data_IF_318930723917
#
_entry.id   IF_318930723917
#
_cell.length_a   1.000
_cell.length_b   1.000
_cell.length_c   1.000
_cell.angle_alpha   90.00
_cell.angle_beta   90.00
_cell.angle_gamma   90.00
#
_symmetry.space_group_name_H-M   'P 1'
#
loop_
_entity.id
_entity.type
_entity.pdbx_description
1 polymer ?
#
# COMPACT_ATOMS: atom_id res chain seq x y z
N UNK A 1 22.30 -20.10 2.51
CA UNK A 1 21.75 -19.16 1.68
C UNK A 1 20.67 -19.65 2.26
N UNK A 2 20.03 -18.20 2.96
CA UNK A 2 18.06 -18.84 3.31
C UNK A 2 17.50 -18.32 2.09
N UNK A 3 17.05 -18.73 1.15
CA UNK A 3 15.66 -17.97 0.48
C UNK A 3 14.70 -17.57 1.81
N UNK A 4 14.60 -16.02 1.18
CA UNK A 4 13.68 -15.60 2.04
C UNK A 4 12.37 -15.46 1.42
N UNK A 5 11.69 -16.52 2.45
CA UNK A 5 9.98 -17.07 1.40
C UNK A 5 9.28 -15.56 1.68
N UNK A 6 9.01 -15.07 0.61
CA UNK A 6 8.64 -14.12 0.10
C UNK A 6 6.71 -14.37 0.50
N UNK A 7 6.49 -13.70 1.26
CA UNK A 7 4.68 -14.40 1.61
C UNK A 7 4.20 -14.55 0.46
N UNK A 8 3.14 -15.40 -0.04
CA UNK A 8 2.03 -15.47 -0.72
C UNK A 8 1.38 -14.39 -0.48
N UNK A 9 0.88 -13.34 -0.93
CA UNK A 9 -0.21 -12.15 -0.65
C UNK A 9 -0.93 -12.33 -2.16
N UNK A 10 -0.88 -13.22 -3.17
CA UNK A 10 -1.45 -13.43 -4.22
C UNK A 10 -3.26 -12.01 -4.25
N UNK A 11 -3.72 -12.62 -3.28
CA UNK A 11 -4.92 -12.24 -2.67
C UNK A 11 -4.86 -10.80 -1.55
N UNK A 12 -3.56 -9.79 -1.88
CA UNK A 12 -3.76 -8.57 -1.23
C UNK A 12 -3.41 -7.72 -2.36
N UNK A 13 -4.01 -6.24 -2.90
CA UNK A 13 -3.14 -5.87 -2.88
C UNK A 13 -2.47 -4.55 -2.20
N UNK A 14 -1.18 -4.62 -2.68
CA UNK A 14 -0.54 -3.60 -1.98
C UNK A 14 -0.77 -1.88 -3.01
N UNK A 15 -1.25 -0.84 -1.76
CA UNK A 15 -1.08 0.59 -2.97
C UNK A 15 -0.47 1.92 -1.81
N UNK A 16 -0.52 2.71 -2.66
CA UNK A 16 -0.05 3.95 -1.80
C UNK A 16 -0.96 4.99 -2.70
N UNK A 17 -1.32 5.88 -1.98
CA UNK A 17 -1.77 7.03 -2.60
C UNK A 17 -1.19 8.78 -2.16
N UNK A 18 -0.72 9.12 -3.11
CA UNK A 18 0.38 10.09 -3.11
C UNK A 18 0.62 11.39 -3.78
N UNK A 19 0.60 12.40 -2.90
CA UNK A 19 0.71 13.64 -3.87
C UNK A 19 1.92 14.52 -4.02
N UNK A 20 2.82 13.88 -2.97
CA UNK A 20 3.73 14.95 -1.90
C UNK A 20 5.05 14.85 -2.37
N UNK A 21 4.94 13.19 -2.05
CA UNK A 21 6.60 12.41 -2.55
C UNK A 21 6.04 11.26 -3.67
N UNK A 22 5.47 11.26 -4.48
CA UNK A 22 5.24 10.07 -5.80
C UNK A 22 6.06 9.20 -6.04
N UNK A 23 7.23 9.65 -6.19
CA UNK A 23 8.57 8.94 -6.48
C UNK A 23 9.24 8.25 -5.86
N UNK A 24 8.50 8.43 -4.12
CA UNK A 24 9.19 7.54 -3.03
C UNK A 24 8.23 7.07 -2.84
N UNK A 25 6.73 6.77 -2.76
CA UNK A 25 5.97 5.77 -2.69
C UNK A 25 6.04 4.54 -3.63
N UNK A 26 6.44 5.08 -4.95
CA UNK A 26 6.74 4.22 -5.88
C UNK A 26 7.76 3.26 -5.45
N UNK A 27 8.71 4.18 -5.35
CA UNK A 27 9.89 3.16 -4.51
C UNK A 27 9.60 2.44 -3.22
N UNK A 28 8.34 3.05 -2.35
CA UNK A 28 8.18 2.20 -1.57
C UNK A 28 6.94 0.65 -1.26
N UNK A 29 6.37 0.94 -3.06
CA UNK A 29 6.12 -0.32 -3.38
C UNK A 29 6.92 -0.93 -3.78
N UNK A 30 7.84 -1.12 -4.47
CA UNK A 30 8.77 -1.46 -5.20
C UNK A 30 9.62 -2.69 -4.16
N UNK A 31 10.03 -1.84 -2.73
CA UNK A 31 10.66 -2.51 -2.02
C UNK A 31 9.54 -3.22 -1.30
N UNK A 32 8.25 -3.29 -1.08
CA UNK A 32 6.92 -3.99 -0.57
C UNK A 32 7.24 -5.11 -1.60
N UNK A 33 6.97 -5.04 -2.40
CA UNK A 33 6.92 -5.86 -3.56
C UNK A 33 8.39 -6.92 -3.79
N UNK A 34 9.22 -6.48 -3.52
CA UNK A 34 10.61 -7.27 -3.73
C UNK A 34 10.67 -8.59 -1.88
N UNK A 35 9.65 -8.09 -0.76
CA UNK A 35 9.70 -8.72 0.26
C UNK A 35 8.33 -9.76 0.09
N UNK A 36 7.40 -9.61 -0.28
CA UNK A 36 6.01 -9.99 -1.01
C UNK A 36 5.62 -10.07 -2.00
N UNK A 37 4.77 -11.43 -2.19
CA UNK A 37 4.01 -11.69 -3.79
C UNK A 37 2.66 -10.79 -3.62
N UNK A 38 2.69 -9.69 -4.15
CA UNK A 38 0.74 -9.33 -3.96
C UNK A 38 0.73 -9.74 -5.38
N UNK A 39 -0.99 -9.68 -5.33
CA UNK A 39 -1.78 -9.67 -6.28
C UNK A 39 -2.02 -8.32 -6.99
N UNK A 40 -1.98 -7.82 -7.08
CA UNK A 40 -1.66 -6.22 -7.71
C UNK A 40 -0.74 -5.12 -7.14
N UNK A 41 -0.34 -3.97 -7.21
CA UNK A 41 0.52 -2.66 -6.72
C UNK A 41 0.28 -1.80 -7.53
N UNK A 42 -0.47 -0.73 -6.73
CA UNK A 42 -1.19 0.30 -7.16
C UNK A 42 -1.06 2.07 -6.58
N UNK A 43 -0.42 2.76 -7.54
CA UNK A 43 0.21 3.75 -6.99
C UNK A 43 -1.25 4.82 -7.45
N UNK A 44 -1.84 5.52 -6.77
CA UNK A 44 -2.86 6.59 -6.92
C UNK A 44 -1.88 8.19 -6.81
N UNK A 45 -2.16 8.97 -7.93
CA UNK A 45 -1.44 9.84 -7.61
C UNK A 45 -1.71 10.81 -9.50
N UNK A 46 -1.18 12.31 -9.15
CA UNK A 46 -1.53 12.84 -10.31
C UNK A 46 -0.49 13.30 -10.84
N UNK A 47 0.82 12.91 -10.94
CA UNK A 47 1.86 12.97 -11.48
C UNK A 47 2.08 11.68 -12.65
N UNK A 48 2.60 11.60 -12.77
CA UNK A 48 2.97 10.49 -14.21
C UNK A 48 4.68 10.62 -13.98
N UNK A 49 4.82 9.45 -13.20
CA UNK A 49 6.20 8.72 -12.93
C UNK A 49 6.60 7.49 -13.51
N UNK A 50 7.66 6.87 -13.48
CA UNK A 50 8.46 5.77 -14.42
C UNK A 50 8.35 4.72 -12.94
N UNK A 51 7.57 3.40 -13.03
CA UNK A 51 7.28 3.04 -12.21
C UNK A 51 6.86 1.27 -12.59
N UNK A 52 7.04 0.16 -11.89
CA UNK A 52 5.96 -1.00 -11.97
C UNK A 52 4.70 -0.94 -11.38
N UNK A 53 4.12 -0.12 -10.81
CA UNK A 53 3.19 -0.32 -10.05
C UNK A 53 1.72 -0.07 -11.26
N UNK A 54 0.97 -0.48 -11.08
CA UNK A 54 -0.10 0.49 -11.89
C UNK A 54 -0.73 1.83 -11.41
N UNK A 55 -0.98 2.62 -12.11
CA UNK A 55 -0.84 3.80 -11.86
C UNK A 55 -2.53 4.21 -12.27
N UNK A 56 -3.05 4.62 -11.06
CA UNK A 56 -4.40 5.34 -10.91
C UNK A 56 -4.15 7.14 -10.60
N UNK A 57 -4.59 7.51 -12.26
CA UNK A 57 -4.75 8.86 -11.69
C UNK A 57 -5.69 9.71 -10.88
N UNK A 58 -4.96 10.60 -10.41
CA UNK A 58 -6.21 11.02 -8.75
C UNK A 58 -5.98 13.18 -9.35
N UNK A 59 -6.79 13.61 -8.88
CA UNK A 59 -6.43 14.92 -8.57
C UNK A 59 -4.92 15.16 -7.66
N UNK A 60 -4.44 16.21 -7.69
CA UNK A 60 -3.86 16.83 -6.59
C UNK A 60 -4.40 16.78 -5.47
N UNK A 61 -3.80 15.97 -4.62
CA UNK A 61 -4.41 16.26 -3.22
C UNK A 61 -3.64 17.10 -2.46
N UNK A 62 -4.03 18.37 -1.61
CA UNK A 62 -3.59 19.13 -0.86
C UNK A 62 -3.79 19.15 0.41
N UNK A 63 -4.68 18.00 1.08
CA UNK A 63 -4.84 18.45 2.25
C UNK A 63 -4.78 17.11 2.96
N UNK A 64 -5.16 16.91 4.30
CA UNK A 64 -5.49 15.49 5.18
C UNK A 64 -6.84 15.08 5.28
N UNK A 65 -7.63 15.82 5.02
CA UNK A 65 -9.17 16.01 4.61
C UNK A 65 -9.12 15.05 3.14
N UNK A 66 -8.93 15.99 1.89
CA UNK A 66 -9.18 15.61 0.95
C UNK A 66 -8.42 13.57 0.79
N UNK A 67 -7.03 13.82 1.47
CA UNK A 67 -6.70 12.19 1.59
C UNK A 67 -7.52 11.60 2.48
N UNK A 68 -8.15 11.86 2.83
CA UNK A 68 -8.84 11.06 3.55
C UNK A 68 -9.93 10.34 3.02
N UNK A 69 -10.68 11.57 2.92
CA UNK A 69 -12.19 11.27 1.83
C UNK A 69 -11.19 10.01 0.67
N UNK A 70 -10.46 10.80 -0.39
CA UNK A 70 -9.72 9.95 -0.69
C UNK A 70 -9.80 8.36 -0.70
N UNK A 71 -9.13 8.24 0.47
CA UNK A 71 -9.00 6.52 0.66
C UNK A 71 -10.41 5.89 1.14
N UNK A 72 -10.85 6.23 1.76
CA UNK A 72 -12.34 6.12 2.11
C UNK A 72 -13.40 5.33 1.10
N UNK A 73 -13.11 6.54 0.14
CA UNK A 73 -14.49 6.24 -1.20
C UNK A 73 -13.80 5.88 -2.44
N UNK A 74 -12.81 6.38 -2.79
CA UNK A 74 -12.48 6.48 -3.82
C UNK A 74 -11.40 4.83 -4.31
N UNK A 75 -10.50 4.70 -3.04
CA UNK A 75 -9.46 3.56 -3.56
C UNK A 75 -9.81 2.17 -3.67
N UNK A 76 -10.95 2.21 -2.98
CA UNK A 76 -11.93 0.39 -3.37
C UNK A 76 -12.00 -0.17 -4.06
N UNK A 77 -12.64 1.35 -5.28
CA UNK A 77 -13.13 1.00 -6.41
C UNK A 77 -12.52 0.81 -7.44
N UNK A 78 -10.84 0.55 -7.08
CA UNK A 78 -9.59 0.24 -8.22
C UNK A 78 -8.89 -1.08 -7.11
N UNK A 79 -9.02 -1.74 -6.04
CA UNK A 79 -9.13 -2.84 -5.70
C UNK A 79 -9.78 -3.99 -6.38
N UNK A 80 -9.07 -4.77 -6.51
CA UNK A 80 -9.76 -6.01 -7.43
C UNK A 80 -9.56 -7.83 -6.27
N UNK A 81 -8.45 -7.47 -5.17
CA UNK A 81 -8.49 -8.78 -4.50
C UNK A 81 -9.08 -8.62 -3.36
N UNK A 82 -9.53 -9.47 -2.60
CA UNK A 82 -10.08 -9.45 -1.24
C UNK A 82 -9.81 -8.83 -0.25
N UNK A 83 -8.68 -8.63 -0.05
CA UNK A 83 -8.10 -7.58 1.20
C UNK A 83 -6.68 -6.50 0.05
N UNK A 84 -6.57 -5.30 1.16
CA UNK A 84 -5.14 -4.04 0.64
C UNK A 84 -4.92 -3.90 1.62
N UNK A 85 -3.54 -3.63 1.03
CA UNK A 85 -2.70 -2.68 2.32
C UNK A 85 -2.19 -1.64 1.74
N UNK A 86 -2.30 -0.84 2.67
CA UNK A 86 -2.15 0.69 1.94
C UNK A 86 -0.98 1.32 3.20
N UNK A 87 0.08 1.41 1.92
CA UNK A 87 1.50 1.62 2.74
C UNK A 87 1.40 3.39 2.07
N UNK A 88 2.78 3.76 3.13
CA UNK A 88 3.25 5.32 2.24
C UNK A 88 4.49 4.93 2.08
N UNK A 89 5.36 6.39 1.95
CA UNK A 89 6.45 6.69 1.41
C UNK A 89 7.45 6.01 2.36
N UNK A 90 7.30 6.69 3.80
CA UNK A 90 7.98 6.26 5.02
C UNK A 90 7.46 5.26 5.69
N UNK A 91 6.30 4.45 5.27
CA UNK A 91 5.56 3.52 6.19
C UNK A 91 5.30 2.14 5.25
N UNK A 92 6.24 1.34 5.01
CA UNK A 92 6.09 0.10 4.38
C UNK A 92 6.74 -1.24 4.51
N UNK A 93 6.39 -2.37 3.58
CA UNK A 93 6.84 -3.38 4.13
C UNK A 93 8.59 -3.15 4.02
N UNK A 94 9.15 -3.46 5.37
CA UNK A 94 10.72 -4.17 5.40
C UNK A 94 11.01 -4.99 5.67
N UNK A 95 10.43 -6.10 6.81
CA UNK A 95 10.59 -7.24 6.93
C UNK A 95 9.24 -8.14 6.88
N UNK A 96 8.84 -8.93 6.06
CA UNK A 96 8.25 -10.05 5.60
C UNK A 96 7.65 -10.74 6.31
N UNK A 97 8.56 -11.28 7.29
CA UNK A 97 8.45 -12.24 8.31
C UNK A 97 7.86 -11.87 9.59
N UNK A 98 7.31 -11.24 9.36
CA UNK A 98 6.84 -10.35 10.78
C UNK A 98 4.94 -10.41 10.28
N UNK A 99 4.87 -11.04 8.81
CA UNK A 99 3.34 -11.06 8.63
C UNK A 99 2.70 -12.05 9.30
N UNK A 100 1.89 -12.37 9.25
CA UNK A 100 1.13 -13.61 9.73
C UNK A 100 -0.44 -14.05 9.58
N UNK A 101 -0.70 -14.91 8.73
CA UNK A 101 -1.97 -15.07 8.30
C UNK A 101 -2.95 -14.86 8.93
N UNK A 102 -3.42 -14.54 9.90
CA UNK A 102 -4.24 -14.49 11.26
C UNK A 102 -4.52 -13.20 10.80
N UNK A 103 -3.99 -12.01 10.02
CA UNK A 103 -3.61 -10.46 9.65
C UNK A 103 -5.61 -10.82 8.54
N UNK A 104 -5.80 -11.67 7.99
CA UNK A 104 -6.46 -11.88 7.17
C UNK A 104 -8.18 -11.99 7.78
N UNK A 105 -8.12 -12.49 8.81
CA UNK A 105 -9.42 -12.67 9.81
C UNK A 105 -10.09 -11.72 10.21
N UNK A 106 -9.54 -10.34 10.02
CA UNK A 106 -9.88 -8.80 10.16
C UNK A 106 -10.12 -8.12 9.40
N UNK A 107 -11.23 -7.11 9.78
CA UNK A 107 -11.60 -6.49 8.32
C UNK A 107 -10.90 -5.03 8.72
N UNK A 108 -10.18 -4.91 9.81
CA UNK A 108 -8.82 -3.38 9.56
C UNK A 108 -7.94 -4.07 10.76
N UNK A 109 -6.70 -3.83 9.99
CA UNK A 109 -5.35 -3.74 10.85
C UNK A 109 -4.72 -2.72 10.90
N UNK A 110 -3.93 -1.82 11.63
CA UNK A 110 -2.61 -1.13 11.38
C UNK A 110 -2.30 -0.70 13.19
N UNK A 111 -1.29 0.51 12.81
CA UNK A 111 -0.47 0.66 14.13
C UNK A 111 -1.05 0.94 14.94
N UNK A 112 -0.91 1.14 16.28
CA UNK A 112 -1.80 1.69 17.59
C UNK A 112 -1.26 3.18 17.45
N UNK A 113 -2.92 3.52 17.71
CA UNK A 113 -3.59 4.97 18.02
C UNK A 113 -2.10 5.62 18.87
N UNK A 114 -1.42 6.52 18.84
CA UNK A 114 -0.86 7.06 20.13
C UNK A 114 -1.32 7.54 21.19
N UNK A 115 -2.45 8.10 20.99
CA UNK A 115 -3.00 8.09 22.33
C UNK A 115 -3.56 6.52 23.23
N UNK A 116 -3.51 5.51 22.26
CA UNK A 116 -3.55 4.06 23.25
C UNK A 116 -2.66 3.77 23.89
N UNK A 117 -2.26 4.14 25.30
CA UNK A 117 -1.20 3.36 25.91
C UNK A 117 -1.93 2.07 26.48
#
# INVERSE_FOLDING_TARGET
MIHELRPDLRDVTVCAVDSLNPRLAARALEISSAHCDFGDVVLFTHEEIATKARIVRTPHIASREQYSDFVLEQVIQHIRTPWVVLIQWDGYVVDSSAWRAEFLDYDYIGARWPWRR
#
